data_IF_701697383777
#
_entry.id   IF_701697383777
#
_cell.length_a   1.000
_cell.length_b   1.000
_cell.length_c   1.000
_cell.angle_alpha   90.00
_cell.angle_beta   90.00
_cell.angle_gamma   90.00
#
_symmetry.space_group_name_H-M   'P 1'
#
loop_
_entity.id
_entity.type
_entity.pdbx_description
1 polymer ?
#
# COMPACT_ATOMS: atom_id res chain seq x y z
N UNK A 1 16.70 -17.37 31.68
CA UNK A 1 15.69 -18.43 31.52
C UNK A 1 16.04 -17.85 30.02
N UNK A 2 16.13 -18.93 29.59
CA UNK A 2 15.78 -18.90 27.66
C UNK A 2 14.44 -18.38 27.34
N UNK A 3 14.50 -17.57 26.14
CA UNK A 3 12.99 -16.81 26.37
C UNK A 3 12.97 -17.93 25.02
N UNK A 4 11.53 -18.42 24.83
CA UNK A 4 10.99 -19.20 24.03
C UNK A 4 11.64 -18.94 22.59
N UNK A 5 11.59 -19.77 21.30
CA UNK A 5 11.65 -19.45 20.21
C UNK A 5 10.21 -18.73 19.77
N UNK A 6 9.78 -17.67 19.10
CA UNK A 6 9.15 -16.56 18.16
C UNK A 6 8.06 -17.68 17.71
N UNK A 7 7.21 -17.92 16.88
CA UNK A 7 7.29 -19.24 15.91
C UNK A 7 6.87 -18.06 14.71
N UNK A 8 8.26 -18.22 13.69
CA UNK A 8 8.61 -17.36 12.87
C UNK A 8 7.04 -17.58 11.63
N UNK A 9 6.44 -16.35 11.65
CA UNK A 9 5.41 -16.42 10.68
C UNK A 9 5.92 -16.43 8.99
N UNK A 10 6.89 -17.35 8.74
CA UNK A 10 7.63 -17.60 7.21
C UNK A 10 6.57 -18.32 6.56
N UNK A 11 6.40 -19.27 7.19
CA UNK A 11 5.33 -20.50 6.37
C UNK A 11 3.85 -19.76 5.66
N UNK A 12 3.64 -18.99 5.70
CA UNK A 12 2.40 -18.89 4.83
C UNK A 12 2.83 -17.42 3.83
N UNK A 13 4.30 -17.03 3.73
CA UNK A 13 4.46 -15.92 2.89
C UNK A 13 4.95 -16.66 1.76
N UNK A 14 4.24 -16.51 0.27
CA UNK A 14 4.86 -16.88 -1.01
C UNK A 14 5.78 -16.04 -1.86
N UNK A 15 7.24 -15.82 -1.70
CA UNK A 15 7.44 -14.78 -2.31
C UNK A 15 7.48 -14.26 -3.98
N UNK A 16 6.64 -15.39 -4.10
CA UNK A 16 6.61 -14.99 -5.79
C UNK A 16 4.59 -14.94 -5.90
N UNK A 17 4.28 -14.60 -4.77
CA UNK A 17 2.68 -14.69 -4.50
C UNK A 17 2.54 -14.04 -3.07
N UNK A 18 3.22 -12.78 -3.31
CA UNK A 18 2.83 -12.26 -1.74
C UNK A 18 1.33 -11.86 -1.93
N UNK A 19 1.08 -11.81 -0.52
CA UNK A 19 -0.21 -11.47 -0.16
C UNK A 19 -0.27 -10.06 0.65
N UNK A 20 -0.87 -9.20 -0.16
CA UNK A 20 -1.48 -7.74 0.32
C UNK A 20 -2.79 -7.26 0.75
N UNK A 21 -3.17 -6.45 1.59
CA UNK A 21 -4.31 -6.53 1.63
C UNK A 21 -4.55 -4.95 0.96
N UNK A 22 -5.96 -5.07 0.51
CA UNK A 22 -6.76 -3.75 -0.27
C UNK A 22 -7.94 -3.28 0.16
N UNK A 23 -8.21 -2.13 -0.18
CA UNK A 23 -9.84 -1.78 0.13
C UNK A 23 -10.10 -1.85 -1.44
N UNK A 24 -11.50 -2.58 -1.26
CA UNK A 24 -12.22 -1.99 -2.90
C UNK A 24 -12.86 -1.17 -3.23
N UNK A 25 -12.89 -0.87 -4.19
CA UNK A 25 -13.23 0.59 -5.09
C UNK A 25 -14.59 0.92 -4.04
N UNK A 26 -15.55 -0.01 -4.03
CA UNK A 26 -16.45 0.56 -3.35
C UNK A 26 -16.79 1.28 -1.68
N UNK A 27 -15.27 0.50 -1.01
CA UNK A 27 -15.36 0.85 0.08
C UNK A 27 -14.97 2.26 0.04
N UNK A 28 -13.80 2.86 -0.82
CA UNK A 28 -13.24 4.00 -1.29
C UNK A 28 -14.14 5.06 -1.55
N UNK A 29 -14.85 4.60 -1.99
CA UNK A 29 -16.16 5.57 -3.08
C UNK A 29 -17.78 5.63 -2.14
N UNK A 30 -17.77 5.15 -1.19
CA UNK A 30 -18.15 5.21 0.00
C UNK A 30 -18.26 5.76 1.16
N UNK A 31 -16.74 5.74 1.78
CA UNK A 31 -16.02 6.86 2.62
C UNK A 31 -16.69 7.88 2.80
N UNK A 32 -17.34 8.31 3.64
CA UNK A 32 -17.75 9.61 4.21
C UNK A 32 -17.15 10.55 4.98
N UNK A 33 -15.96 9.71 5.54
CA UNK A 33 -14.81 10.54 6.69
C UNK A 33 -14.14 11.16 5.82
N UNK A 34 -13.31 11.88 6.15
CA UNK A 34 -12.03 12.78 5.70
C UNK A 34 -10.92 11.99 5.24
N UNK A 35 -11.16 10.74 6.17
CA UNK A 35 -9.83 10.16 5.59
C UNK A 35 -9.86 8.53 5.79
N UNK A 36 -9.31 7.99 5.27
CA UNK A 36 -9.47 6.41 5.61
C UNK A 36 -9.19 5.82 6.89
N UNK A 37 -9.17 4.70 7.17
CA UNK A 37 -8.73 4.31 8.56
C UNK A 37 -7.54 3.40 8.80
N UNK A 38 -7.11 3.42 9.52
CA UNK A 38 -5.92 2.62 10.19
C UNK A 38 -6.46 1.06 9.59
N UNK A 39 -5.14 0.49 8.93
CA UNK A 39 -5.57 -1.07 8.91
C UNK A 39 -6.09 -1.83 9.93
N UNK A 40 -5.61 -1.73 11.12
CA UNK A 40 -6.11 -2.59 12.10
C UNK A 40 -7.41 -2.47 11.94
N UNK A 41 -8.00 -1.40 12.62
CA UNK A 41 -9.39 -0.77 12.34
C UNK A 41 -10.07 -1.48 10.99
N UNK A 42 -10.09 -1.03 10.00
CA UNK A 42 -10.31 -1.55 8.91
C UNK A 42 -10.22 -3.52 8.68
N UNK A 43 -9.20 -3.62 9.06
CA UNK A 43 -9.25 -5.04 9.37
C UNK A 43 -10.46 -6.38 10.22
N UNK A 44 -10.63 -5.40 11.35
CA UNK A 44 -11.99 -5.88 12.47
C UNK A 44 -12.98 -5.59 12.08
N UNK A 45 -13.23 -4.14 11.12
CA UNK A 45 -14.73 -4.26 10.98
C UNK A 45 -14.78 -4.85 9.38
N UNK A 46 -13.24 -5.84 8.81
CA UNK A 46 -13.91 -6.59 7.15
C UNK A 46 -13.65 -5.63 6.01
N UNK A 47 -12.86 -4.63 6.33
CA UNK A 47 -13.39 -3.68 5.31
C UNK A 47 -12.06 -3.99 4.37
N UNK A 48 -11.40 -4.87 4.72
CA UNK A 48 -10.13 -5.37 3.83
C UNK A 48 -10.28 -6.37 3.40
N UNK A 49 -9.27 -5.85 1.94
CA UNK A 49 -9.46 -7.89 1.11
C UNK A 49 -7.85 -8.45 1.13
N UNK A 50 -7.81 -9.82 1.54
CA UNK A 50 -6.29 -10.04 1.19
C UNK A 50 -6.59 -10.83 -0.11
N UNK A 51 -5.41 -10.26 -0.77
CA UNK A 51 -5.34 -10.72 -2.76
C UNK A 51 -4.01 -11.65 -2.92
N UNK A 52 -3.53 -12.95 -3.25
CA UNK A 52 -2.00 -13.47 -3.72
C UNK A 52 -1.45 -12.08 -4.89
N UNK A 53 -0.80 -11.89 -4.96
CA UNK A 53 -0.72 -10.91 -6.36
C UNK A 53 0.54 -12.07 -6.60
N UNK A 54 0.32 -12.53 -8.47
CA UNK A 54 1.47 -13.59 -8.61
C UNK A 54 2.34 -12.27 -9.62
N UNK A 55 3.46 -12.38 -9.30
CA UNK A 55 4.37 -11.74 -9.15
C UNK A 55 5.16 -12.15 -11.01
N UNK A 56 4.74 -13.28 -11.25
CA UNK A 56 5.35 -13.29 -12.67
C UNK A 56 4.31 -12.96 -13.92
N UNK A 57 3.12 -12.69 -13.20
CA UNK A 57 1.64 -12.27 -13.89
C UNK A 57 2.25 -10.78 -13.94
N UNK A 58 2.35 -10.29 -12.50
CA UNK A 58 2.49 -8.89 -12.44
C UNK A 58 3.19 -7.97 -13.24
N UNK A 59 4.32 -8.98 -13.64
CA UNK A 59 5.81 -8.25 -14.29
C UNK A 59 5.29 -8.29 -15.42
N UNK A 60 4.65 -8.94 -16.54
CA UNK A 60 3.87 -8.95 -17.33
C UNK A 60 3.25 -8.24 -17.72
N UNK A 61 2.56 -7.15 -16.72
CA UNK A 61 1.28 -6.29 -16.81
C UNK A 61 0.04 -7.25 -17.03
N UNK A 62 -0.27 -8.00 -16.54
CA UNK A 62 -1.47 -9.29 -16.49
C UNK A 62 -1.86 -9.54 -15.33
N UNK A 63 -3.05 -9.94 -15.20
CA UNK A 63 -3.81 -10.77 -13.90
C UNK A 63 -4.97 -10.04 -13.13
N UNK A 64 -4.64 -9.83 -11.82
CA UNK A 64 -4.62 -8.97 -11.16
C UNK A 64 -4.39 -7.21 -10.87
N UNK A 65 -3.38 -7.61 -11.41
CA UNK A 65 -2.32 -6.49 -11.38
C UNK A 65 -2.65 -4.96 -12.08
N UNK A 66 -3.89 -5.59 -13.32
CA UNK A 66 -4.04 -4.30 -14.14
C UNK A 66 -5.49 -3.55 -12.97
N UNK A 67 -6.05 -4.16 -12.24
CA UNK A 67 -7.36 -3.75 -11.76
C UNK A 67 -6.64 -3.20 -10.25
N UNK A 68 -5.31 -3.11 -10.06
CA UNK A 68 -4.63 -2.48 -8.81
C UNK A 68 -5.07 -1.16 -9.02
N UNK A 69 -4.86 -0.19 -8.10
CA UNK A 69 -4.18 0.76 -8.16
C UNK A 69 -3.48 1.23 -6.75
N UNK A 70 -2.39 1.13 -6.91
CA UNK A 70 -1.45 1.75 -5.50
C UNK A 70 -1.08 3.66 -5.72
N UNK A 71 -1.62 3.77 -4.48
CA UNK A 71 -1.59 5.41 -4.21
C UNK A 71 0.17 5.93 -3.26
N UNK A 72 0.87 6.75 -4.29
CA UNK A 72 1.78 7.31 -3.52
C UNK A 72 1.62 8.78 -2.92
N UNK A 73 1.41 9.02 -1.78
CA UNK A 73 1.61 10.30 -1.00
C UNK A 73 2.15 10.70 0.10
N UNK A 74 2.24 11.66 0.59
CA UNK A 74 2.24 11.96 1.47
C UNK A 74 1.89 12.08 2.86
N UNK A 75 2.34 10.84 3.72
CA UNK A 75 1.62 11.64 5.03
C UNK A 75 1.34 13.11 5.67
N UNK A 76 0.46 14.02 5.92
CA UNK A 76 0.95 15.01 6.39
C UNK A 76 1.26 15.64 8.02
N UNK A 77 0.39 14.19 8.77
CA UNK A 77 0.76 14.14 9.90
C UNK A 77 0.52 12.29 10.30
N UNK A 78 1.35 11.97 11.20
CA UNK A 78 1.50 10.67 11.84
C UNK A 78 0.96 9.82 11.95
N UNK A 79 -0.23 10.56 12.32
CA UNK A 79 -1.63 9.69 12.96
C UNK A 79 -2.66 10.48 12.05
N UNK A 80 -2.44 11.32 11.34
CA UNK A 80 -3.41 11.55 9.92
C UNK A 80 -3.26 11.85 8.84
N UNK A 81 -2.82 10.80 7.78
CA UNK A 81 -1.91 10.93 6.69
C UNK A 81 -3.02 12.17 5.64
N UNK A 82 -3.87 12.20 5.80
CA UNK A 82 -4.63 12.85 4.90
C UNK A 82 -5.95 13.87 6.17
N UNK A 83 -5.04 15.17 6.44
CA UNK A 83 -5.90 15.80 7.67
C UNK A 83 -7.00 16.23 7.19
N UNK A 84 -6.55 17.03 5.80
CA UNK A 84 -7.64 17.82 5.11
C UNK A 84 -8.47 17.03 4.05
N UNK A 85 -8.45 15.59 4.21
CA UNK A 85 -9.52 14.72 3.16
C UNK A 85 -9.14 15.31 1.64
N UNK A 86 -8.29 16.11 1.39
CA UNK A 86 -8.03 16.33 0.13
C UNK A 86 -7.78 15.24 -1.10
N UNK A 87 -7.22 14.16 -0.18
CA UNK A 87 -6.37 13.07 -0.74
C UNK A 87 -7.13 12.09 -1.21
N UNK A 88 -8.03 11.67 -0.15
CA UNK A 88 -9.43 11.01 -0.13
C UNK A 88 -10.32 11.32 -1.52
N UNK A 89 -10.35 12.66 -1.37
CA UNK A 89 -11.20 13.37 -2.38
C UNK A 89 -10.35 13.35 -3.70
N UNK A 90 -9.14 13.31 -3.87
CA UNK A 90 -8.58 12.99 -5.44
C UNK A 90 -8.73 11.75 -5.95
N UNK A 91 -8.18 10.88 -4.75
CA UNK A 91 -8.58 9.22 -4.92
C UNK A 91 -9.74 8.99 -5.29
N UNK A 92 -11.14 9.42 -4.96
CA UNK A 92 -12.55 9.05 -5.35
C UNK A 92 -12.41 9.93 -6.75
N UNK A 93 -12.22 11.13 -6.85
CA UNK A 93 -12.49 11.47 -8.12
C UNK A 93 -11.27 10.33 -9.52
N UNK A 94 -10.56 10.28 -9.27
CA UNK A 94 -9.65 9.36 -9.97
C UNK A 94 -10.49 8.15 -9.97
N UNK A 95 -10.84 6.90 -9.19
CA UNK A 95 -11.32 6.28 -8.92
C UNK A 95 -12.81 6.60 -9.91
N UNK A 96 -13.62 7.05 -10.00
CA UNK A 96 -14.61 7.37 -10.52
C UNK A 96 -14.79 7.84 -12.37
N UNK A 97 -13.14 8.04 -12.40
CA UNK A 97 -12.80 8.40 -13.98
C UNK A 97 -12.69 7.01 -14.51
N UNK A 98 -12.12 5.99 -13.83
CA UNK A 98 -11.24 4.76 -13.88
C UNK A 98 -12.44 3.14 -13.26
N UNK A 99 -12.98 3.04 -14.02
CA UNK A 99 -14.10 2.25 -13.49
C UNK A 99 -12.96 0.82 -13.50
N UNK A 100 -12.00 0.30 -14.42
CA UNK A 100 -11.28 -0.66 -14.23
C UNK A 100 -10.63 -1.39 -13.29
N UNK A 101 -10.40 0.08 -12.28
CA UNK A 101 -9.67 -0.11 -11.19
C UNK A 101 -10.58 -0.67 -10.18
N UNK A 102 -10.24 -2.01 -9.50
CA UNK A 102 -11.01 -2.55 -8.20
C UNK A 102 -10.82 -2.21 -7.09
N UNK A 103 -9.49 -2.34 -6.89
CA UNK A 103 -8.87 -2.40 -5.69
C UNK A 103 -7.59 -1.33 -5.42
N UNK A 104 -7.84 -0.99 -4.35
CA UNK A 104 -6.80 0.38 -4.03
C UNK A 104 -5.71 -0.35 -2.92
N UNK A 105 -4.76 0.16 -2.48
CA UNK A 105 -3.56 0.26 -1.84
C UNK A 105 -3.41 1.35 -1.55
N UNK A 106 -3.15 1.52 -0.31
CA UNK A 106 -3.23 3.36 0.72
C UNK A 106 -2.38 2.54 1.68
N UNK A 107 -1.15 3.00 1.61
CA UNK A 107 -0.34 2.26 2.70
C UNK A 107 -0.76 2.25 4.18
N UNK A 108 -1.58 3.56 4.76
CA UNK A 108 -2.12 3.41 6.21
C UNK A 108 -2.85 2.54 6.32
N UNK A 109 -4.18 2.27 5.38
CA UNK A 109 -5.21 2.01 5.38
C UNK A 109 -4.91 0.05 5.15
N UNK A 110 -3.85 -0.31 4.28
CA UNK A 110 -3.35 -1.19 3.77
C UNK A 110 -2.21 -2.35 4.54
N UNK A 111 -1.45 -1.88 5.70
CA UNK A 111 -0.25 -2.13 5.90
C UNK A 111 -0.23 -2.05 7.70
N UNK A 112 0.22 -2.60 8.52
CA UNK A 112 0.04 -2.66 10.09
C UNK A 112 0.39 -1.42 10.49
N UNK A 113 0.17 -0.26 11.20
CA UNK A 113 0.58 0.96 11.29
C UNK A 113 0.37 0.81 13.17
N UNK A 114 1.50 1.72 13.51
CA UNK A 114 1.12 2.53 14.53
C UNK A 114 -0.11 2.73 15.08
N UNK A 115 -0.84 2.94 16.38
CA UNK A 115 -1.59 4.03 16.62
C UNK A 115 -1.35 5.14 17.07
N UNK A 116 -2.12 5.74 16.66
CA UNK A 116 -2.22 7.34 16.62
C UNK A 116 -1.87 8.15 17.99
N UNK A 117 -2.22 7.65 19.39
CA UNK A 117 -1.52 7.72 20.43
C UNK A 117 -0.28 7.21 20.60
N UNK A 118 0.18 6.68 19.76
CA UNK A 118 1.61 5.80 20.26
C UNK A 118 2.95 6.83 20.09
N UNK A 119 3.87 7.28 21.20
CA UNK A 119 4.74 8.08 21.05
C UNK A 119 5.69 7.74 20.14
N UNK A 120 6.11 8.73 19.84
CA UNK A 120 6.93 8.79 18.26
C UNK A 120 8.53 7.74 18.35
N UNK A 121 8.93 7.21 19.92
CA UNK A 121 9.84 6.26 20.23
C UNK A 121 9.60 4.99 20.69
N UNK A 122 8.31 4.84 20.43
CA UNK A 122 7.49 3.30 20.69
C UNK A 122 6.86 2.86 19.45
N UNK A 123 6.62 1.27 19.69
CA UNK A 123 5.88 0.78 18.43
C UNK A 123 4.68 -0.19 19.24
N UNK A 124 3.59 0.37 18.80
CA UNK A 124 2.28 0.03 19.75
C UNK A 124 1.59 -1.32 18.92
N UNK A 125 2.40 -2.06 17.88
CA UNK A 125 2.12 -3.28 17.20
C UNK A 125 2.45 -4.05 17.65
N UNK A 126 1.78 -5.30 17.62
CA UNK A 126 2.02 -6.66 18.15
C UNK A 126 2.93 -7.30 17.15
N UNK A 127 4.00 -8.08 17.82
CA UNK A 127 5.17 -8.72 16.92
C UNK A 127 4.15 -9.41 15.91
N UNK A 128 3.29 -9.87 15.44
CA UNK A 128 2.53 -10.29 14.47
C UNK A 128 2.56 -9.34 13.37
N UNK A 129 1.70 -8.08 13.90
CA UNK A 129 1.54 -7.21 13.06
C UNK A 129 3.27 -6.51 12.42
N UNK A 130 4.26 -6.70 13.25
CA UNK A 130 5.41 -5.88 13.03
C UNK A 130 5.89 -6.89 11.70
N UNK A 131 5.59 -8.46 12.25
CA UNK A 131 6.10 -9.46 11.26
C UNK A 131 5.66 -9.31 9.93
N UNK A 132 4.11 -8.92 9.72
CA UNK A 132 3.70 -8.72 8.64
C UNK A 132 4.00 -7.54 7.71
N UNK A 133 4.10 -6.41 8.41
CA UNK A 133 4.67 -5.56 8.28
C UNK A 133 6.03 -4.97 6.99
N UNK A 134 6.89 -6.06 8.15
CA UNK A 134 8.06 -6.46 7.32
C UNK A 134 8.40 -7.24 6.19
N UNK A 135 7.49 -8.03 6.12
CA UNK A 135 7.00 -9.01 4.97
C UNK A 135 6.58 -8.32 3.62
N UNK A 136 5.46 -7.61 4.15
CA UNK A 136 4.85 -6.30 3.24
C UNK A 136 6.23 -5.52 2.69
N UNK A 137 6.85 -4.95 3.12
CA UNK A 137 7.88 -4.20 3.16
C UNK A 137 8.79 -4.64 1.66
N UNK A 138 9.15 -6.52 2.02
CA UNK A 138 9.82 -7.12 0.98
C UNK A 138 9.25 -6.66 -0.47
N UNK A 139 8.15 -7.18 -0.38
CA UNK A 139 7.90 -6.51 -1.95
C UNK A 139 7.10 -5.54 -2.52
N UNK A 140 6.98 -4.55 -1.83
CA UNK A 140 6.36 -3.38 -2.01
C UNK A 140 6.92 -2.73 -3.39
N UNK A 141 8.32 -2.45 -3.35
CA UNK A 141 8.67 -1.79 -4.46
C UNK A 141 8.56 -2.68 -5.84
N UNK A 142 8.35 -3.90 -5.94
CA UNK A 142 8.30 -5.23 -7.02
C UNK A 142 6.34 -4.58 -7.12
N UNK A 143 5.46 -4.35 -6.51
CA UNK A 143 3.87 -3.62 -6.58
C UNK A 143 4.45 -1.95 -7.09
N UNK A 144 5.08 -0.98 -6.81
CA UNK A 144 4.99 -0.02 -7.44
C UNK A 144 5.92 -0.20 -8.69
N UNK A 145 6.55 -0.76 -9.34
CA UNK A 145 7.22 -0.79 -10.20
C UNK A 145 6.28 -1.86 -11.67
N UNK A 146 5.08 -2.38 -10.83
CA UNK A 146 4.23 -3.22 -11.89
C UNK A 146 2.70 -3.10 -11.82
N UNK A 147 2.12 -2.05 -10.72
CA UNK A 147 0.63 -1.60 -10.78
C UNK A 147 0.52 -0.44 -11.39
N UNK A 148 -0.89 -0.05 -11.30
CA UNK A 148 -0.92 1.46 -11.83
C UNK A 148 -0.86 2.24 -10.79
N UNK A 149 -0.19 3.17 -10.62
CA UNK A 149 0.36 3.70 -9.27
C UNK A 149 -0.71 5.82 -9.78
N UNK A 150 -1.46 5.95 -8.43
CA UNK A 150 -1.62 7.67 -8.44
C UNK A 150 -0.89 8.19 -7.25
N UNK A 151 -0.12 9.16 -8.11
CA UNK A 151 0.56 10.09 -7.56
C UNK A 151 -0.23 11.34 -6.75
N UNK A 152 -0.03 11.37 -5.47
CA UNK A 152 -0.92 12.79 -5.23
C UNK A 152 -0.08 13.23 -4.76
N UNK A 153 0.42 14.42 -5.57
CA UNK A 153 1.65 15.08 -5.73
C UNK A 153 1.47 16.54 -4.59
N UNK A 154 2.07 16.71 -3.57
CA UNK A 154 2.03 17.70 -3.21
C UNK A 154 3.64 18.80 -2.94
N UNK A 155 3.90 19.56 -2.25
CA UNK A 155 4.42 20.86 -2.52
C UNK A 155 6.16 19.90 -1.42
N UNK A 156 5.67 19.26 -0.81
CA UNK A 156 6.62 18.59 0.21
C UNK A 156 6.57 16.99 -0.82
N UNK A 157 6.07 16.51 -1.66
CA UNK A 157 5.99 14.87 -2.03
C UNK A 157 7.46 14.24 -1.98
N UNK A 158 8.47 15.76 -2.72
CA UNK A 158 9.88 15.57 -3.03
C UNK A 158 10.86 15.51 -1.87
N UNK A 159 10.07 15.60 -1.00
CA UNK A 159 11.44 15.77 0.41
C UNK A 159 11.30 14.35 1.19
N UNK A 160 10.72 13.30 0.77
CA UNK A 160 10.54 11.95 1.60
C UNK A 160 11.15 10.95 0.84
N UNK A 161 11.90 10.26 1.25
CA UNK A 161 12.98 9.13 0.80
C UNK A 161 11.22 7.72 -0.25
N UNK A 162 10.30 7.94 0.82
CA UNK A 162 9.38 6.42 0.40
C UNK A 162 9.01 7.44 -1.09
N UNK A 163 8.18 8.67 -1.12
CA UNK A 163 7.61 8.84 -2.00
C UNK A 163 8.51 9.05 -3.08
N UNK A 164 9.33 9.33 -3.09
CA UNK A 164 10.17 9.52 -4.10
C UNK A 164 10.98 8.38 -4.73
N UNK A 165 11.16 7.20 -4.25
CA UNK A 165 10.95 6.15 -4.22
C UNK A 165 10.33 5.09 -5.38
N UNK A 166 8.79 5.25 -4.63
CA UNK A 166 7.28 4.85 -5.08
C UNK A 166 7.38 5.89 -6.74
N UNK A 167 6.99 7.17 -6.63
CA UNK A 167 7.33 8.04 -7.56
C UNK A 167 8.27 7.61 -8.93
N UNK A 168 9.60 7.49 -8.50
CA UNK A 168 10.27 6.30 -9.16
C UNK A 168 10.28 5.52 -9.80
N UNK A 169 9.74 4.21 -8.94
CA UNK A 169 9.11 3.36 -9.77
C UNK A 169 7.80 3.11 -11.00
N UNK A 170 6.72 3.80 -10.26
CA UNK A 170 5.64 4.43 -11.14
C UNK A 170 6.10 5.28 -12.51
N UNK A 171 7.30 5.60 -12.48
CA UNK A 171 7.90 5.72 -14.23
C UNK A 171 8.63 4.86 -14.64
N UNK A 172 8.57 3.39 -14.02
CA UNK A 172 9.77 2.68 -14.32
C UNK A 172 8.66 1.31 -15.37
N UNK A 173 8.93 1.16 -16.36
CA UNK A 173 8.50 0.19 -17.13
C UNK A 173 9.22 -1.29 -17.17
N UNK A 174 8.58 -2.32 -16.53
CA UNK A 174 9.60 -3.29 -16.86
C UNK A 174 10.11 -4.15 -18.14
N UNK A 175 10.82 -4.50 -18.37
CA UNK A 175 11.58 -5.14 -19.67
C UNK A 175 12.28 -6.59 -19.07
N UNK A 176 12.15 -7.27 -20.51
CA UNK A 176 13.54 -8.46 -20.80
C UNK A 176 14.74 -8.10 -20.32
N UNK A 177 15.22 -7.12 -20.61
CA UNK A 177 16.77 -5.97 -20.56
C UNK A 177 16.77 -5.54 -18.96
N UNK A 178 15.54 -5.76 -18.13
CA UNK A 178 15.27 -4.89 -16.45
C UNK A 178 14.49 -3.75 -16.42
N UNK A 179 14.64 -2.48 -15.75
CA UNK A 179 13.90 -1.38 -15.63
C UNK A 179 13.99 -0.30 -16.89
N UNK A 180 13.45 0.18 -17.32
CA UNK A 180 13.59 1.72 -18.39
C UNK A 180 13.07 2.38 -18.05
N UNK A 181 12.92 3.36 -18.32
CA UNK A 181 11.88 4.88 -18.34
C UNK A 181 10.43 4.17 -19.16
N UNK A 182 9.25 4.69 -18.57
CA UNK A 182 8.06 4.30 -19.29
C UNK A 182 7.67 4.69 -19.88
N UNK A 183 8.32 5.74 -20.78
CA UNK A 183 8.64 6.88 -21.72
C UNK A 183 8.98 6.40 -23.17
N UNK A 184 9.30 5.63 -23.47
CA UNK A 184 10.18 4.68 -24.36
C UNK A 184 8.94 4.11 -24.99
#
# INVERSE_FOLDING_TARGET
MWGRPVPRVESAWDPHKPAFYFLTREVVLQASTKQLGRMQELRDSHELLRLNIDLKDAFQGKGLIQRILFVSHRWEDFARPDETGAQLAALQEHLRAHPEIQYVWFDYSCMPQRSSGCPQDQDDRTPAEKAEFDLMLKAIADLYLTAKVLILLDTAYRTRFWTTMEGWCAMQQVTSEGVRPARE
#
